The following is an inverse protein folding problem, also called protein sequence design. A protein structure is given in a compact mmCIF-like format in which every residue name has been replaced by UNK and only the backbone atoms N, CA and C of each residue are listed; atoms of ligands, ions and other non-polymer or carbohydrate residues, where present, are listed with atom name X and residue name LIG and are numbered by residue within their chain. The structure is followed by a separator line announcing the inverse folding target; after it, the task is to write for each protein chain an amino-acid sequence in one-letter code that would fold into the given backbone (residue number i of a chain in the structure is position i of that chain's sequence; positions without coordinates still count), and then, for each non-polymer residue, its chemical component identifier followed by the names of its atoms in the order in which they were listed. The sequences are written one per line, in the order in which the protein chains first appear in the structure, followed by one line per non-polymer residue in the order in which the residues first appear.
data_IF_453977287050
#
_entry.id   IF_453977287050
#
_cell.length_a   1.000
_cell.length_b   1.000
_cell.length_c   1.000
_cell.angle_alpha   90.00
_cell.angle_beta   90.00
_cell.angle_gamma   90.00
#
_symmetry.space_group_name_H-M   'P 1'
#
loop_
_entity.id
_entity.type
_entity.pdbx_description
1 polymer ?
#
# COMPACT_ATOMS: atom_id res chain seq x y z
N UNK A 1 -11.42 5.86 -7.55
CA UNK A 1 -12.17 4.97 -8.32
C UNK A 1 -11.85 3.28 -7.38
N UNK A 2 -12.66 2.85 -6.75
CA UNK A 2 -12.59 0.96 -6.21
C UNK A 2 -12.09 0.39 -7.21
N UNK A 3 -11.82 -1.04 -7.62
CA UNK A 3 -11.51 -1.84 -8.42
C UNK A 3 -12.47 -2.51 -9.23
N UNK A 4 -13.76 -2.64 -8.61
CA UNK A 4 -15.14 -2.93 -8.96
C UNK A 4 -15.58 -2.02 -10.06
N UNK A 5 -15.80 -0.75 -9.51
CA UNK A 5 -16.11 0.51 -10.50
C UNK A 5 -15.18 0.60 -12.03
N UNK A 6 -13.44 0.43 -11.71
CA UNK A 6 -12.73 0.22 -12.82
C UNK A 6 -12.96 -0.43 -13.75
N UNK A 7 -13.00 -2.14 -13.04
CA UNK A 7 -13.38 -3.13 -14.20
C UNK A 7 -14.53 -3.14 -15.16
N UNK A 8 -15.57 -2.66 -14.09
CA UNK A 8 -17.26 -2.26 -14.78
C UNK A 8 -16.87 -1.21 -15.73
N UNK A 9 -16.21 -0.26 -15.86
CA UNK A 9 -15.98 0.37 -16.78
C UNK A 9 -14.79 -0.01 -18.20
N UNK A 10 -14.01 -0.64 -17.67
CA UNK A 10 -13.32 -1.22 -18.77
C UNK A 10 -14.03 -2.22 -19.57
N UNK A 11 -14.56 -3.10 -18.70
CA UNK A 11 -15.67 -4.04 -19.64
C UNK A 11 -16.85 -3.23 -20.39
N UNK A 12 -17.28 -2.24 -19.89
CA UNK A 12 -18.39 -1.26 -20.72
C UNK A 12 -17.07 -1.07 -22.13
N UNK A 13 -16.13 -0.09 -22.09
CA UNK A 13 -15.40 0.02 -22.89
C UNK A 13 -14.70 -1.18 -23.91
N UNK A 14 -14.66 -2.03 -23.27
CA UNK A 14 -14.02 -3.36 -23.79
C UNK A 14 -15.21 -4.02 -24.86
N UNK A 15 -16.94 -3.46 -24.85
CA UNK A 15 -18.01 -4.05 -24.91
C UNK A 15 -18.28 -3.20 -26.35
N UNK A 16 -17.68 -1.93 -26.32
CA UNK A 16 -18.44 -0.73 -27.09
C UNK A 16 -17.34 -0.98 -28.17
N UNK A 17 -15.43 -0.76 -27.98
CA UNK A 17 -14.71 -1.35 -28.69
C UNK A 17 -15.29 -2.07 -29.70
N UNK A 18 -15.35 -3.67 -28.85
CA UNK A 18 -15.70 -4.60 -30.18
C UNK A 18 -17.14 -4.79 -30.54
N UNK A 19 -17.96 -4.11 -30.07
CA UNK A 19 -19.60 -4.27 -30.92
C UNK A 19 -19.14 -2.92 -32.18
N UNK A 20 -17.94 -1.86 -32.10
CA UNK A 20 -17.74 -0.70 -32.88
C UNK A 20 -16.97 -1.17 -34.23
N UNK A 21 -15.64 -2.80 -33.51
CA UNK A 21 -14.91 -3.10 -34.38
C UNK A 21 -15.68 -4.39 -35.57
N UNK A 22 -16.59 -4.88 -34.80
CA UNK A 22 -17.45 -5.92 -35.43
C UNK A 22 -18.57 -5.02 -36.85
N UNK A 23 -19.10 -3.57 -36.27
CA UNK A 23 -19.88 -2.73 -37.20
C UNK A 23 -18.50 -2.51 -38.46
N UNK A 24 -17.86 -1.92 -37.80
CA UNK A 24 -16.60 -1.48 -38.91
C UNK A 24 -16.43 -2.85 -39.91
N UNK A 25 -16.32 -4.08 -39.51
CA UNK A 25 -16.08 -4.96 -40.07
C UNK A 25 -17.06 -5.51 -40.97
N UNK A 26 -18.45 -5.45 -40.73
CA UNK A 26 -19.55 -5.48 -41.83
C UNK A 26 -19.85 -4.86 -42.34
N UNK A 27 -19.26 -3.91 -42.18
CA UNK A 27 -19.65 -2.69 -43.23
C UNK A 27 -18.51 -2.41 -44.47
N UNK A 28 -17.76 -2.83 -43.71
CA UNK A 28 -16.47 -3.00 -44.96
C UNK A 28 -16.68 -4.32 -45.81
N UNK A 29 -17.33 -5.45 -45.32
CA UNK A 29 -17.96 -6.31 -46.28
C UNK A 29 -19.38 -6.18 -46.85
N UNK A 30 -19.29 -5.24 -46.85
CA UNK A 30 -21.37 -5.08 -47.32
C UNK A 30 -21.18 -4.86 -48.51
N UNK A 31 -20.51 -4.44 -49.24
CA UNK A 31 -20.07 -4.92 -50.74
C UNK A 31 -20.00 -5.57 -51.72
N UNK A 32 -19.52 -7.34 -50.46
CA UNK A 32 -19.51 -8.16 -51.13
C UNK A 32 -20.84 -9.25 -51.00
N UNK A 33 -21.70 -8.78 -49.69
CA UNK A 33 -22.71 -9.36 -49.17
C UNK A 33 -24.26 -9.62 -50.11
N UNK A 34 -23.98 -10.50 -50.98
CA UNK A 34 -25.08 -10.88 -52.11
C UNK A 34 -27.01 -11.06 -50.75
N UNK A 35 -27.22 -9.87 -51.24
CA UNK A 35 -28.66 -9.60 -51.04
C UNK A 35 -29.13 -7.98 -50.30
N UNK A 36 -28.04 -7.43 -50.01
CA UNK A 36 -28.58 -6.13 -48.97
C UNK A 36 -28.94 -5.68 -50.37
N UNK A 37 -29.99 -4.68 -49.24
CA UNK A 37 -30.56 -3.39 -50.21
C UNK A 37 -30.02 -2.56 -50.09
N UNK A 38 -29.74 -1.59 -51.57
CA UNK A 38 -28.53 -0.98 -52.15
C UNK A 38 -28.44 0.77 -50.98
N UNK A 39 -29.38 1.19 -50.13
CA UNK A 39 -29.82 1.69 -49.23
C UNK A 39 -29.13 1.25 -48.08
N UNK A 40 -28.98 0.39 -47.65
CA UNK A 40 -28.13 -0.44 -46.39
C UNK A 40 -26.54 -0.02 -46.72
N UNK A 41 -25.94 -0.84 -48.18
CA UNK A 41 -25.08 -0.54 -48.22
C UNK A 41 -24.28 0.96 -48.43
N UNK A 42 -25.32 1.71 -49.10
CA UNK A 42 -24.37 3.30 -48.91
C UNK A 42 -24.53 3.55 -47.53
N UNK A 43 -25.47 3.38 -46.43
CA UNK A 43 -25.29 3.78 -44.57
C UNK A 43 -24.52 3.15 -44.65
N UNK A 44 -23.98 2.04 -44.56
CA UNK A 44 -22.59 1.00 -44.24
C UNK A 44 -21.32 2.09 -44.38
N UNK A 45 -21.32 2.05 -45.54
CA UNK A 45 -19.90 2.92 -46.35
C UNK A 45 -20.28 4.57 -45.70
N UNK A 46 -20.62 5.03 -45.49
CA UNK A 46 -21.00 6.22 -45.14
C UNK A 46 -20.41 6.14 -43.48
N UNK A 47 -20.97 5.20 -42.92
CA UNK A 47 -20.81 5.14 -41.03
C UNK A 47 -19.34 4.72 -41.24
N UNK A 48 -18.67 3.65 -42.12
CA UNK A 48 -17.19 3.44 -42.10
C UNK A 48 -15.91 4.34 -42.29
N UNK A 49 -16.82 5.10 -43.46
CA UNK A 49 -15.99 6.90 -43.73
C UNK A 49 -15.58 7.62 -42.58
N UNK A 50 -16.96 7.82 -42.12
CA UNK A 50 -17.03 8.71 -40.60
C UNK A 50 -16.01 8.26 -40.02
N UNK A 51 -16.16 6.94 -39.23
CA UNK A 51 -15.18 6.44 -38.37
C UNK A 51 -13.74 6.43 -38.50
N UNK A 52 -13.36 5.96 -39.85
CA UNK A 52 -12.22 5.72 -40.50
C UNK A 52 -11.49 7.87 -40.23
N UNK A 53 -12.55 8.92 -40.51
CA UNK A 53 -11.70 10.00 -40.68
C UNK A 53 -11.79 10.38 -39.38
N UNK A 54 -12.54 10.30 -38.80
CA UNK A 54 -12.60 10.34 -37.18
C UNK A 54 -11.67 9.60 -36.10
N UNK A 55 -11.09 8.12 -37.06
CA UNK A 55 -10.46 7.17 -35.93
C UNK A 55 -9.47 7.62 -34.88
N UNK A 56 -8.37 8.64 -35.96
CA UNK A 56 -7.96 9.17 -34.45
C UNK A 56 -8.21 9.96 -33.50
N UNK A 57 -8.87 10.90 -33.83
CA UNK A 57 -9.73 11.62 -32.72
C UNK A 57 -10.54 10.80 -31.58
N UNK A 58 -10.89 9.44 -32.16
CA UNK A 58 -11.33 8.92 -31.02
C UNK A 58 -10.52 8.00 -30.54
N UNK A 59 -9.06 7.60 -30.60
CA UNK A 59 -8.37 6.43 -30.39
C UNK A 59 -7.51 7.62 -29.41
N UNK A 60 -7.13 9.11 -29.63
CA UNK A 60 -6.39 10.31 -28.84
C UNK A 60 -7.71 9.97 -27.71
N UNK A 61 -8.62 10.69 -28.13
CA UNK A 61 -10.04 10.50 -26.62
C UNK A 61 -10.17 9.39 -25.99
N UNK A 62 -10.06 8.15 -26.62
CA UNK A 62 -10.19 6.94 -25.89
C UNK A 62 -8.99 6.49 -25.04
N UNK A 63 -7.65 6.78 -25.23
CA UNK A 63 -6.53 7.18 -24.32
C UNK A 63 -6.65 8.04 -23.46
N UNK A 64 -6.58 9.32 -23.48
CA UNK A 64 -7.30 10.29 -22.75
C UNK A 64 -7.60 9.75 -21.50
N UNK A 65 -9.02 9.37 -21.72
CA UNK A 65 -9.76 8.87 -21.02
C UNK A 65 -9.69 7.66 -19.79
N UNK A 66 -9.00 6.60 -20.78
CA UNK A 66 -8.29 5.58 -19.92
C UNK A 66 -7.35 6.02 -19.04
N UNK A 67 -6.51 7.10 -19.56
CA UNK A 67 -5.47 7.63 -18.81
C UNK A 67 -6.09 8.40 -17.57
N UNK A 68 -7.08 8.40 -17.47
CA UNK A 68 -7.79 9.68 -16.54
C UNK A 68 -8.28 8.77 -15.50
N UNK A 69 -8.92 7.62 -15.99
CA UNK A 69 -9.20 6.29 -14.91
C UNK A 69 -8.18 6.08 -14.47
N UNK A 70 -7.03 5.79 -15.29
CA UNK A 70 -6.05 4.70 -14.31
C UNK A 70 -5.17 6.12 -13.22
N UNK A 71 -4.97 7.12 -14.01
CA UNK A 71 -4.83 8.00 -12.26
C UNK A 71 -5.71 8.34 -11.14
N UNK A 72 -6.84 8.29 -11.65
CA UNK A 72 -7.74 8.54 -10.81
C UNK A 72 -7.77 7.24 -9.87
N UNK A 73 -7.58 5.90 -10.32
CA UNK A 73 -6.98 4.95 -9.46
C UNK A 73 -5.92 5.02 -8.87
N UNK A 74 -4.98 5.20 -9.46
CA UNK A 74 -3.44 5.21 -8.84
C UNK A 74 -3.74 6.31 -7.56
N UNK A 75 -4.08 7.73 -7.71
CA UNK A 75 -4.51 8.73 -6.49
C UNK A 75 -5.55 7.93 -5.75
N UNK A 76 -6.13 6.83 -5.75
CA UNK A 76 -6.69 6.26 -5.26
C UNK A 76 -6.38 5.00 -3.82
N UNK A 77 -5.55 4.00 -4.49
CA UNK A 77 -4.37 2.96 -4.28
C UNK A 77 -3.73 4.23 -3.27
N UNK A 78 -2.91 4.97 -3.74
CA UNK A 78 -2.34 5.63 -3.05
C UNK A 78 -2.79 6.04 -1.48
N UNK A 79 -4.09 7.20 -1.69
CA UNK A 79 -5.06 7.18 -0.43
C UNK A 79 -4.83 6.09 0.38
N UNK A 80 -5.54 5.00 0.19
CA UNK A 80 -5.55 3.66 0.51
C UNK A 80 -4.19 3.26 1.23
N UNK A 81 -3.31 3.22 0.93
CA UNK A 81 -1.79 3.07 1.55
C UNK A 81 -1.98 3.66 2.18
N UNK A 82 -2.07 5.24 1.96
CA UNK A 82 -2.08 6.37 3.26
C UNK A 82 -2.82 6.05 5.07
N UNK A 83 -4.22 5.30 4.11
CA UNK A 83 -5.25 4.99 5.45
C UNK A 83 -4.92 3.65 5.86
N UNK A 84 -3.92 3.05 5.20
CA UNK A 84 -3.68 1.91 5.96
C UNK A 84 -2.65 2.04 6.54
N UNK A 85 -1.22 2.70 6.38
CA UNK A 85 -0.58 3.20 7.23
C UNK A 85 -0.90 4.26 8.79
N UNK A 86 -1.87 4.88 8.41
CA UNK A 86 -2.52 4.95 9.69
C UNK A 86 -3.30 4.05 10.27
N UNK A 87 -3.98 2.90 9.82
CA UNK A 87 -4.30 1.90 10.49
C UNK A 87 -3.50 1.35 11.35
N UNK A 88 -2.33 1.10 10.45
CA UNK A 88 -1.17 0.41 11.66
C UNK A 88 -0.97 0.98 12.13
N UNK A 89 -0.49 2.00 12.29
CA UNK A 89 0.13 3.30 13.46
C UNK A 89 -0.92 2.93 14.24
N UNK A 90 -2.01 3.28 14.11
CA UNK A 90 -3.26 3.27 14.83
C UNK A 90 -3.21 1.80 16.33
N UNK A 91 -3.19 0.47 15.55
CA UNK A 91 -3.53 -0.59 16.07
C UNK A 91 -1.92 -0.71 16.82
N UNK A 92 -0.70 0.38 16.80
CA UNK A 92 0.53 -0.04 17.37
C UNK A 92 0.49 1.00 18.41
N UNK A 93 -0.42 2.06 18.47
CA UNK A 93 -0.93 2.84 19.77
C UNK A 93 -2.02 2.52 20.85
N UNK A 94 -3.05 1.62 20.04
CA UNK A 94 -3.56 0.62 20.51
C UNK A 94 -3.05 -0.43 21.74
N UNK A 95 -1.91 -1.21 21.08
CA UNK A 95 -1.46 -2.46 21.83
C UNK A 95 -0.13 -1.65 23.00
N UNK A 96 0.34 -0.57 22.43
CA UNK A 96 1.45 0.02 23.46
C UNK A 96 0.50 0.33 24.58
N UNK A 97 -0.77 1.11 24.53
CA UNK A 97 -1.63 1.33 25.45
C UNK A 97 -1.76 0.07 26.84
N UNK A 98 -2.23 -1.18 25.88
CA UNK A 98 -2.74 -2.45 26.73
C UNK A 98 -1.13 -2.96 27.15
N UNK A 99 0.11 -2.68 26.63
CA UNK A 99 1.46 -3.46 27.67
C UNK A 99 1.60 -2.42 28.59
N UNK A 100 0.90 -1.31 28.69
CA UNK A 100 1.55 -0.42 29.83
C UNK A 100 1.15 -0.72 31.25
N UNK A 101 2.39 -0.70 32.37
CA UNK A 101 1.93 -1.64 33.68
C UNK A 101 0.93 -0.38 33.91
N UNK A 102 0.69 0.83 34.26
CA UNK A 102 -0.11 1.77 34.27
C UNK A 102 -0.86 2.06 33.21
N UNK A 103 -2.39 2.55 33.34
CA UNK A 103 -2.70 2.59 32.52
C UNK A 103 -3.38 4.44 32.85
N UNK A 104 -2.67 5.64 32.10
CA UNK A 104 -2.42 6.50 32.56
C UNK A 104 -3.96 7.25 31.63
N UNK A 105 -5.07 7.81 31.88
CA UNK A 105 -5.73 8.49 31.15
C UNK A 105 -5.37 9.37 30.24
N UNK A 106 -4.38 9.96 30.13
CA UNK A 106 -3.71 10.77 29.13
C UNK A 106 -3.45 9.58 27.73
N UNK A 107 -2.93 8.82 28.46
CA UNK A 107 -2.18 7.73 27.81
C UNK A 107 -3.66 6.66 26.81
N UNK A 108 -4.36 6.78 27.52
CA UNK A 108 -6.30 6.19 26.97
C UNK A 108 -6.74 6.55 26.32
N UNK A 109 -6.90 8.20 26.35
CA UNK A 109 -7.34 9.42 25.12
C UNK A 109 -6.69 9.22 24.06
N UNK A 110 -5.18 9.39 24.28
CA UNK A 110 -4.58 9.72 22.93
C UNK A 110 -4.94 8.57 22.22
N UNK A 111 -4.47 7.39 22.79
CA UNK A 111 -4.82 5.96 21.79
C UNK A 111 -6.52 6.13 21.33
N UNK A 112 -7.50 6.50 22.04
CA UNK A 112 -9.17 6.37 21.85
C UNK A 112 -9.41 7.44 20.72
N UNK A 113 -8.96 8.60 21.16
CA UNK A 113 -8.67 9.85 19.90
C UNK A 113 -8.55 8.92 18.90
N UNK A 114 -7.08 8.43 18.54
CA UNK A 114 -6.84 8.16 17.42
C UNK A 114 -7.43 6.96 16.53
N UNK A 115 -7.85 6.42 17.31
CA UNK A 115 -8.79 4.99 16.54
C UNK A 115 -10.48 5.80 16.29
N UNK A 116 -10.66 6.97 16.75
CA UNK A 116 -11.89 7.81 16.51
C UNK A 116 -11.38 8.18 15.31
N UNK A 117 -10.37 8.83 14.98
CA UNK A 117 -10.03 9.28 14.01
C UNK A 117 -9.52 8.83 12.59
N UNK A 118 -9.09 7.83 12.91
CA UNK A 118 -8.90 6.57 12.28
C UNK A 118 -10.20 5.89 11.50
N UNK A 119 -11.21 6.17 12.10
CA UNK A 119 -12.58 5.60 11.44
C UNK A 119 -13.22 6.59 11.31
N UNK A 120 -13.26 8.14 11.15
CA UNK A 120 -14.02 9.52 10.59
C UNK A 120 -13.19 8.99 9.34
N UNK A 121 -11.66 9.68 9.36
CA UNK A 121 -10.98 9.44 7.87
C UNK A 121 -11.00 8.65 7.02
N UNK A 122 -11.51 7.44 7.93
CA UNK A 122 -11.33 6.20 6.35
C UNK A 122 -13.63 6.11 6.34
N UNK A 123 -13.86 7.02 6.69
CA UNK A 123 -16.11 7.28 6.21
C UNK A 123 -15.35 8.40 4.81
N UNK A 124 -14.24 9.34 5.03
CA UNK A 124 -13.99 10.09 3.61
C UNK A 124 -13.82 9.19 2.55
N UNK A 125 -13.00 8.21 2.60
CA UNK A 125 -12.40 7.25 1.69
C UNK A 125 -13.63 5.92 0.65
N UNK A 126 -14.52 6.08 2.07
CA UNK A 126 -15.58 4.78 1.38
C UNK A 126 -16.92 5.06 2.16
N UNK A 127 -18.25 5.51 1.28
CA UNK A 127 -19.11 4.99 1.33
C UNK A 127 -20.05 4.10 2.47
N UNK A 128 -20.78 4.49 2.87
CA UNK A 128 -21.26 2.81 3.36
C UNK A 128 -22.12 2.02 2.62
N UNK A 129 -21.81 0.79 3.21
CA UNK A 129 -22.29 -0.50 1.88
C UNK A 129 -23.73 -0.02 2.13
N UNK A 130 -24.59 -0.55 1.04
CA UNK A 130 -26.04 -0.50 1.17
C UNK A 130 -26.39 0.68 1.51
N UNK A 131 -25.79 2.10 1.48
CA UNK A 131 -26.39 3.39 1.30
C UNK A 131 -27.02 4.17 0.66
N UNK A 132 -28.26 4.14 1.05
CA UNK A 132 -29.63 5.15 0.15
C UNK A 132 -30.02 6.52 0.37
N UNK A 133 -30.90 7.07 -0.47
CA UNK A 133 -31.75 8.12 0.36
C UNK A 133 -32.34 8.51 1.10
N UNK A 134 -32.50 7.19 2.59
CA UNK A 134 -33.52 7.01 2.76
C UNK A 134 -32.25 6.35 4.45
N UNK A 135 -31.60 5.15 3.62
CA UNK A 135 -30.77 4.58 4.85
C UNK A 135 -29.39 5.01 4.82
N UNK A 136 -28.61 4.62 5.92
CA UNK A 136 -27.52 5.32 6.49
C UNK A 136 -26.47 4.24 5.92
N UNK A 137 -26.77 3.09 5.71
CA UNK A 137 -26.29 1.89 5.38
C UNK A 137 -25.72 1.51 6.62
N UNK A 138 -24.42 0.20 6.19
CA UNK A 138 -23.42 -0.17 7.08
C UNK A 138 -22.49 0.11 6.64
N UNK A 139 -21.29 0.36 7.76
CA UNK A 139 -19.87 0.73 7.52
C UNK A 139 -19.09 -0.21 7.17
N UNK A 140 -18.64 -0.23 6.34
CA UNK A 140 -17.82 -1.31 5.43
C UNK A 140 -16.55 -2.07 6.38
N UNK A 141 -15.88 -1.40 7.15
CA UNK A 141 -14.59 -1.57 8.13
C UNK A 141 -15.21 -1.95 9.78
N UNK A 142 -16.32 -2.19 10.15
CA UNK A 142 -16.67 -2.46 11.26
C UNK A 142 -15.77 -3.20 12.07
N UNK A 143 -14.61 -3.97 12.16
CA UNK A 143 -13.88 -4.22 13.16
C UNK A 143 -12.82 -2.90 13.55
N UNK A 144 -13.04 -1.63 12.85
CA UNK A 144 -12.17 -0.46 13.34
C UNK A 144 -13.02 -0.12 14.41
N UNK A 145 -14.46 0.00 14.74
CA UNK A 145 -15.25 0.14 15.69
C UNK A 145 -14.87 -0.99 16.86
N UNK A 146 -14.57 -2.04 16.25
CA UNK A 146 -14.65 -3.23 17.13
C UNK A 146 -13.05 -3.03 18.36
N UNK A 147 -12.17 -2.80 17.31
CA UNK A 147 -11.18 -2.26 18.36
C UNK A 147 -10.83 -1.26 19.31
N UNK A 148 -11.70 -0.12 18.86
CA UNK A 148 -12.85 0.94 19.49
C UNK A 148 -13.13 0.66 20.87
N UNK A 149 -13.95 -0.18 20.73
CA UNK A 149 -15.07 -0.69 21.32
C UNK A 149 -14.48 -1.55 22.74
N UNK A 150 -13.21 -2.65 21.84
CA UNK A 150 -12.60 -3.20 23.24
C UNK A 150 -11.18 -2.37 23.62
N UNK A 151 -11.05 -1.09 23.17
CA UNK A 151 -10.26 -0.22 24.15
C UNK A 151 -11.27 0.43 25.29
N UNK A 152 -12.30 0.81 24.88
CA UNK A 152 -13.15 1.32 25.74
C UNK A 152 -13.29 0.67 27.01
N UNK A 153 -13.03 -0.57 27.11
CA UNK A 153 -13.56 -1.42 28.46
C UNK A 153 -12.20 -1.21 29.28
N UNK A 154 -11.20 -1.08 28.96
CA UNK A 154 -10.29 -0.63 29.78
C UNK A 154 -10.37 1.35 30.09
N UNK A 155 -11.07 1.90 29.89
CA UNK A 155 -11.31 2.89 30.39
C UNK A 155 -10.62 3.47 32.02
N UNK A 156 -9.86 4.20 31.94
CA UNK A 156 -9.03 4.36 33.54
C UNK A 156 -10.15 5.38 34.12
N UNK A 157 -11.11 5.64 33.81
CA UNK A 157 -12.37 6.41 34.68
C UNK A 157 -13.44 5.86 34.91
N UNK A 158 -13.25 4.66 34.24
CA UNK A 158 -15.11 3.72 34.57
C UNK A 158 -14.27 2.56 35.44
N UNK A 159 -12.99 1.67 34.97
CA UNK A 159 -12.00 0.78 35.49
C UNK A 159 -10.69 0.95 35.71
N UNK A 160 -10.58 1.84 36.75
CA UNK A 160 -8.93 2.25 37.31
C UNK A 160 -8.14 1.44 37.66
N UNK A 161 -8.75 -0.07 37.67
CA UNK A 161 -7.78 -1.22 38.49
C UNK A 161 -7.72 -2.31 37.25
N UNK A 162 -7.80 -1.61 36.40
CA UNK A 162 -8.22 -3.16 34.85
C UNK A 162 -6.95 -4.13 35.16
N UNK A 163 -7.38 -5.25 35.36
CA UNK A 163 -6.61 -6.26 35.13
C UNK A 163 -5.58 -6.50 34.38
N UNK A 164 -3.85 -7.33 34.54
CA UNK A 164 -3.75 -7.74 33.43
C UNK A 164 -4.07 -8.77 32.45
N UNK A 165 -4.93 -9.62 33.40
CA UNK A 165 -5.62 -10.47 32.11
C UNK A 165 -6.95 -9.35 31.14
N UNK A 166 -7.78 -8.72 32.00
CA UNK A 166 -7.83 -7.61 31.15
C UNK A 166 -7.73 -7.44 30.22
N UNK A 167 -6.38 -6.72 30.34
CA UNK A 167 -5.69 -6.11 29.44
C UNK A 167 -4.72 -6.86 27.90
N UNK A 168 -4.50 -7.82 28.48
CA UNK A 168 -4.21 -9.40 27.77
C UNK A 168 -5.65 -9.65 26.78
N UNK A 169 -6.50 -9.44 27.15
CA UNK A 169 -7.83 -10.08 26.43
C UNK A 169 -8.05 -9.09 25.77
N UNK A 170 -8.29 -7.98 25.94
CA UNK A 170 -8.06 -6.69 25.42
C UNK A 170 -7.30 -6.97 23.98
N UNK A 171 -5.80 -7.03 24.36
CA UNK A 171 -4.68 -6.84 23.30
C UNK A 171 -5.38 -7.63 22.10
N UNK A 172 -5.70 -8.94 22.81
CA UNK A 172 -6.27 -10.12 21.38
C UNK A 172 -7.26 -9.91 20.70
N UNK A 173 -8.33 -9.27 21.47
CA UNK A 173 -9.71 -8.84 20.79
C UNK A 173 -8.59 -7.58 19.67
N UNK A 174 -8.38 -6.70 20.07
CA UNK A 174 -7.92 -5.73 18.98
C UNK A 174 -6.54 -6.32 17.61
N UNK A 175 -6.32 -7.27 18.19
CA UNK A 175 -5.33 -7.92 17.19
C UNK A 175 -5.90 -8.87 16.44
N UNK A 176 -7.17 -9.66 16.89
CA UNK A 176 -8.11 -10.34 15.73
C UNK A 176 -8.77 -8.89 14.54
N UNK A 177 -9.15 -8.36 15.79
CA UNK A 177 -9.95 -6.95 14.81
C UNK A 177 -9.75 -6.61 13.73
N UNK A 178 -8.10 -6.52 13.93
CA UNK A 178 -6.94 -5.47 13.38
C UNK A 178 -6.77 -6.99 11.85
N UNK A 179 -6.56 -8.55 12.23
CA UNK A 179 -6.21 -8.77 10.99
C UNK A 179 -7.43 -9.49 10.00
N UNK A 180 -8.54 -9.45 11.17
CA UNK A 180 -10.09 -9.79 10.15
C UNK A 180 -10.19 -7.99 9.06
N UNK A 181 -10.00 -7.08 9.45
CA UNK A 181 -9.76 -5.92 8.95
C UNK A 181 -9.17 -6.25 7.47
N UNK A 182 -7.43 -6.41 8.03
CA UNK A 182 -6.18 -6.79 6.99
C UNK A 182 -6.91 -7.60 5.87
N UNK A 183 -7.33 -8.63 6.06
CA UNK A 183 -7.97 -9.66 4.81
C UNK A 183 -8.42 -9.24 3.81
N UNK A 184 -9.78 -8.49 4.22
CA UNK A 184 -11.09 -7.79 3.09
C UNK A 184 -10.00 -6.46 2.85
N UNK A 185 -9.20 -5.50 3.91
CA UNK A 185 -8.50 -4.25 3.18
C UNK A 185 -7.74 -4.49 2.22
N UNK A 186 -6.90 -5.43 2.26
CA UNK A 186 -5.82 -5.77 1.45
C UNK A 186 -6.60 -6.20 -0.09
N UNK A 187 -6.96 -6.63 -0.35
CA UNK A 187 -7.61 -6.78 -1.83
C UNK A 187 -7.99 -5.55 -2.63
N UNK A 188 -8.36 -4.91 -1.73
CA UNK A 188 -8.72 -3.18 -2.55
C UNK A 188 -7.22 -2.34 -3.10
N UNK A 189 -5.87 -2.84 -2.09
CA UNK A 189 -5.06 -2.22 -2.63
C UNK A 189 -3.98 -2.95 -3.60
N UNK A 190 -4.97 -4.03 -3.93
CA UNK A 190 -4.49 -5.13 -5.57
C UNK A 190 -2.72 -5.05 -5.57
N UNK A 191 -2.46 -5.99 -4.05
CA UNK A 191 -1.06 -5.99 -3.42
C UNK A 191 -0.13 -7.30 -5.04
N UNK A 192 0.86 -7.14 -5.25
CA UNK A 192 1.21 -7.95 -6.29
C UNK A 192 2.69 -8.31 -5.54
N UNK A 193 2.62 -9.71 -5.90
CA UNK A 193 3.68 -10.85 -5.28
C UNK A 193 5.02 -9.68 -5.09
N UNK A 194 6.11 -9.83 -4.08
CA UNK A 194 7.78 -10.04 -4.33
C UNK A 194 8.08 -10.46 -5.36
N UNK A 195 9.20 -10.12 -6.22
CA UNK A 195 9.77 -10.53 -6.92
C UNK A 195 10.74 -11.35 -6.19
N UNK A 196 11.35 -10.99 -5.03
CA UNK A 196 12.51 -11.59 -4.66
C UNK A 196 11.77 -11.82 -3.36
N UNK A 197 10.95 -12.76 -2.76
CA UNK A 197 10.76 -12.96 -1.16
C UNK A 197 11.68 -13.95 -0.63
N UNK A 198 11.55 -13.00 0.78
CA UNK A 198 12.14 -14.12 2.00
C UNK A 198 11.63 -14.72 2.68
N UNK A 199 10.92 -16.13 2.30
CA UNK A 199 10.00 -16.82 2.84
C UNK A 199 10.71 -17.71 3.82
N UNK A 200 12.01 -17.86 4.21
CA UNK A 200 12.41 -18.96 5.43
C UNK A 200 12.79 -17.83 6.79
N UNK A 201 11.61 -18.63 7.56
CA UNK A 201 12.40 -18.06 8.95
C UNK A 201 13.04 -17.89 9.74
N UNK A 202 14.07 -17.30 10.16
CA UNK A 202 15.40 -17.44 10.39
C UNK A 202 16.07 -16.91 9.43
N UNK A 203 15.88 -16.34 8.34
CA UNK A 203 16.81 -16.47 7.09
C UNK A 203 17.90 -15.23 7.99
N UNK A 204 19.21 -15.92 6.61
CA UNK A 204 20.87 -15.71 7.41
C UNK A 204 21.18 -14.16 6.08
N UNK A 205 22.05 -13.61 6.89
CA UNK A 205 22.68 -12.73 5.96
C UNK A 205 23.77 -13.81 4.76
N UNK A 206 23.85 -13.90 3.55
CA UNK A 206 24.30 -14.99 2.80
C UNK A 206 25.35 -13.63 2.23
N UNK A 207 25.94 -12.34 2.40
CA UNK A 207 26.77 -11.71 2.04
C UNK A 207 27.99 -11.52 3.12
N UNK A 208 28.85 -11.63 3.03
CA UNK A 208 30.37 -11.88 4.25
C UNK A 208 30.68 -10.45 4.76
N UNK A 209 30.85 -9.56 5.46
CA UNK A 209 31.43 -8.40 5.87
C UNK A 209 32.78 -8.06 4.92
N UNK A 210 32.36 -7.22 4.34
CA UNK A 210 33.54 -7.04 3.14
C UNK A 210 33.30 -5.65 2.09
N UNK A 211 34.82 -5.28 1.01
CA UNK A 211 34.49 -4.80 0.31
C UNK A 211 35.37 -5.85 -1.26
N UNK A 212 34.96 -5.15 -2.16
CA UNK A 212 35.61 -5.97 -3.61
C UNK A 212 37.41 -5.37 -3.08
N UNK A 213 38.16 -5.62 -3.86
CA UNK A 213 39.21 -5.17 -3.95
C UNK A 213 39.92 -4.26 -4.74
N UNK A 214 38.81 -3.82 -5.48
CA UNK A 214 38.77 -2.33 -5.91
C UNK A 214 38.80 -1.36 -4.95
N UNK A 215 37.53 -1.80 -4.33
CA UNK A 215 37.33 -0.80 -3.44
C UNK A 215 38.33 -0.75 -2.06
N UNK A 216 38.72 -1.79 -1.40
CA UNK A 216 40.23 -1.69 -0.75
C UNK A 216 41.27 -0.67 -0.93
N UNK A 217 41.79 -1.07 -2.29
CA UNK A 217 42.65 -0.36 -3.07
C UNK A 217 42.50 1.34 -3.11
N UNK A 218 40.95 1.35 -3.03
CA UNK A 218 40.42 3.18 -3.75
C UNK A 218 40.81 3.51 -2.26
N UNK A 219 40.12 2.58 -1.42
CA UNK A 219 40.31 2.84 0.19
C UNK A 219 41.68 3.17 0.73
N UNK A 220 42.93 2.74 0.35
CA UNK A 220 44.15 2.29 0.59
C UNK A 220 44.87 3.94 0.37
N UNK A 221 44.45 3.87 -1.60
CA UNK A 221 45.06 5.06 -1.50
C UNK A 221 44.36 6.40 -0.61
N UNK A 222 43.64 6.83 -0.73
CA UNK A 222 42.31 7.69 -0.37
C UNK A 222 43.01 7.94 1.66
N UNK A 223 43.34 6.69 1.76
CA UNK A 223 44.13 6.74 3.33
C UNK A 223 45.63 7.45 3.39
N UNK A 224 46.19 6.91 2.52
CA UNK A 224 47.62 7.31 2.35
C UNK A 224 47.63 9.00 1.59
N UNK A 225 46.78 9.24 1.05
CA UNK A 225 46.33 10.88 0.41
C UNK A 225 46.41 11.52 1.63
N UNK A 226 45.46 11.24 2.66
CA UNK A 226 45.13 11.87 3.78
C UNK A 226 45.95 11.66 4.83
N UNK A 227 46.88 10.45 5.16
CA UNK A 227 47.86 10.73 6.10
C UNK A 227 49.01 11.47 5.58
N UNK A 228 49.81 12.60 4.23
CA UNK A 228 50.34 13.29 3.99
C UNK A 228 49.87 14.87 4.80
N UNK A 229 48.76 14.45 5.01
CA UNK A 229 48.82 16.32 5.82
C UNK A 229 48.29 16.03 7.37
N UNK A 230 48.60 16.57 7.77
CA UNK A 230 48.80 16.31 9.67
C UNK A 230 46.71 16.54 10.06
N UNK A 231 46.21 16.39 10.65
CA UNK A 231 44.84 16.07 11.55
C UNK A 231 44.55 17.10 12.22
N UNK A 232 43.94 18.01 11.94
CA UNK A 232 43.53 19.08 12.34
C UNK A 232 43.06 19.15 13.73
N UNK A 233 42.69 17.78 14.20
CA UNK A 233 42.36 17.48 15.80
C UNK A 233 42.44 15.96 15.81
N UNK A 234 43.49 15.07 16.20
CA UNK A 234 44.16 13.70 16.15
C UNK A 234 43.21 13.32 17.00
N UNK A 235 42.66 13.73 18.25
CA UNK A 235 41.78 13.01 19.03
C UNK A 235 40.70 12.16 18.72
N UNK A 236 39.99 13.09 17.85
CA UNK A 236 38.77 12.97 16.86
C UNK A 236 39.20 11.68 15.96
N UNK A 237 40.34 11.60 15.47
CA UNK A 237 40.54 10.32 14.62
C UNK A 237 40.71 9.03 15.31
N UNK A 238 42.00 9.32 16.65
CA UNK A 238 42.17 8.79 17.29
C UNK A 238 40.31 8.18 18.28
N UNK A 239 39.73 8.32 18.27
CA UNK A 239 38.47 8.46 18.43
C UNK A 239 37.39 7.55 17.57
N UNK A 240 37.25 7.69 16.62
CA UNK A 240 36.61 7.09 15.34
C UNK A 240 37.81 5.63 14.74
N UNK A 241 38.47 5.95 15.14
CA UNK A 241 39.43 4.64 14.70
C UNK A 241 39.17 3.46 16.16
N UNK A 242 38.94 4.17 17.42
CA UNK A 242 38.64 3.25 18.45
C UNK A 242 37.26 2.26 18.15
N UNK A 243 35.95 3.49 17.66
CA UNK A 243 34.55 3.10 17.83
C UNK A 243 34.83 2.06 16.39
N UNK A 244 35.76 2.24 15.43
CA UNK A 244 35.93 1.54 14.17
C UNK A 244 36.49 -0.12 14.26
N UNK A 245 37.69 0.00 15.04
CA UNK A 245 38.03 -1.29 15.86
C UNK A 245 37.53 -2.03 16.72
N UNK A 246 36.26 -1.77 17.49
CA UNK A 246 35.31 -1.84 18.46
C UNK A 246 34.33 -2.72 17.41
N UNK A 247 33.73 -2.46 16.51
CA UNK A 247 33.03 -2.50 15.22
C UNK A 247 33.92 -3.79 14.57
N UNK A 248 34.50 -3.87 14.34
CA UNK A 248 35.16 -4.67 14.00
C UNK A 248 35.58 -6.07 14.50
N UNK A 249 35.80 -5.75 16.03
CA UNK A 249 35.95 -6.69 16.78
C UNK A 249 34.53 -7.46 17.00
N UNK A 250 33.51 -6.87 17.11
CA UNK A 250 32.01 -7.14 17.64
C UNK A 250 31.50 -7.67 16.50
N UNK A 251 31.99 -7.52 15.31
CA UNK A 251 31.18 -8.33 13.94
C UNK A 251 32.15 -10.02 13.59
N UNK A 252 33.24 -10.49 14.53
CA UNK A 252 34.12 -11.38 14.26
C UNK A 252 32.78 -12.71 14.73
N UNK A 253 32.63 -13.83 14.12
CA UNK A 253 31.96 -15.00 14.73
C UNK A 253 32.88 -15.44 16.11
N UNK A 254 32.27 -15.69 17.00
CA UNK A 254 32.15 -16.13 17.92
C UNK A 254 33.29 -17.79 18.32
N UNK A 255 33.62 -18.26 17.17
CA UNK A 255 33.66 -19.19 16.77
C UNK A 255 35.61 -19.53 17.03
N UNK A 256 36.02 -18.52 17.35
CA UNK A 256 37.71 -18.38 17.17
C UNK A 256 38.16 -17.97 18.71
N UNK A 257 37.22 -17.74 19.70
CA UNK A 257 37.50 -17.85 21.34
C UNK A 257 38.23 -18.95 21.65
N UNK A 258 39.45 -19.56 21.38
CA UNK A 258 40.05 -20.76 22.30
C UNK A 258 39.71 -20.51 24.09
N UNK A 259 39.21 -21.94 24.26
CA UNK A 259 38.93 -21.82 25.65
C UNK A 259 39.60 -21.42 26.59
#
# INVERSE_FOLDING_TARGET
MTRVSVNRTLKRLYWLLTAVLLLLLASKFADDASGLPPFVVSAANKVYDFMRDMSLLIATGGVAYLSNIFQKRSKFVESLEEEWRNIVRTKSALLSTCEKPYLATDDYLAAFYRISETIDTMRIVYKNSGETSTLVGLYPYAPLHDMRRALQTLDPRINPEATADQKTLVREAILQSFFALRETFLEELDLEEPQSPLLISGARRLKVPGADMAARIMQDHQRRRLEREPAQKPEVDAFLTALRTREEENERPQAEKPL
#
